data_IF_252990342934
#
_entry.id   IF_252990342934
#
_cell.length_a   1.000
_cell.length_b   1.000
_cell.length_c   1.000
_cell.angle_alpha   90.00
_cell.angle_beta   90.00
_cell.angle_gamma   90.00
#
_symmetry.space_group_name_H-M   'P 1'
#
loop_
_entity.id
_entity.type
_entity.pdbx_description
1 polymer ?
#
# COMPACT_ATOMS: atom_id res chain seq x y z
N UNK A 1 -17.74 -13.56 -25.18
CA UNK A 1 -17.58 -13.61 -23.77
C UNK A 1 -18.64 -13.55 -23.29
N UNK A 2 -19.36 -14.34 -21.92
CA UNK A 2 -20.47 -14.07 -21.53
C UNK A 2 -20.50 -12.84 -20.45
N UNK A 3 -21.54 -11.92 -20.75
CA UNK A 3 -21.97 -10.67 -19.89
C UNK A 3 -21.97 -10.87 -18.45
N UNK A 4 -20.77 -11.10 -17.41
CA UNK A 4 -21.05 -11.26 -16.28
C UNK A 4 -21.89 -9.88 -15.69
N UNK A 5 -23.09 -10.16 -15.21
CA UNK A 5 -23.70 -9.22 -14.72
C UNK A 5 -22.77 -8.44 -13.43
N UNK A 6 -23.81 -7.31 -13.21
CA UNK A 6 -22.59 -6.80 -12.13
C UNK A 6 -22.37 -7.12 -10.82
N UNK A 7 -23.82 -7.86 -10.48
CA UNK A 7 -23.90 -8.43 -9.34
C UNK A 7 -22.85 -9.65 -9.04
N UNK A 8 -22.44 -10.08 -9.72
CA UNK A 8 -21.68 -11.57 -10.25
C UNK A 8 -20.17 -10.68 -10.08
N UNK A 9 -19.82 -9.71 -10.60
CA UNK A 9 -18.42 -8.99 -10.67
C UNK A 9 -18.32 -8.51 -9.12
N UNK A 10 -19.48 -8.04 -8.47
CA UNK A 10 -19.37 -7.86 -6.85
C UNK A 10 -19.27 -8.91 -5.83
N UNK A 11 -19.50 -10.26 -6.08
CA UNK A 11 -19.71 -11.55 -5.58
C UNK A 11 -18.21 -11.94 -5.88
N UNK A 12 -17.22 -11.63 -6.99
CA UNK A 12 -15.87 -12.08 -7.31
C UNK A 12 -14.94 -11.30 -6.87
N UNK A 13 -15.29 -9.85 -6.62
CA UNK A 13 -14.65 -8.98 -5.32
C UNK A 13 -14.71 -9.07 -3.94
N UNK A 14 -15.76 -9.47 -3.85
CA UNK A 14 -15.87 -10.03 -2.43
C UNK A 14 -14.96 -11.08 -1.45
N UNK A 15 -15.17 -11.78 -3.02
CA UNK A 15 -14.37 -13.31 -2.95
C UNK A 15 -12.78 -12.97 -2.98
N UNK A 16 -12.36 -11.92 -3.46
CA UNK A 16 -11.07 -12.12 -3.69
C UNK A 16 -10.55 -11.23 -2.56
N UNK A 17 -11.38 -9.90 -1.62
CA UNK A 17 -11.30 -9.68 -0.98
C UNK A 17 -11.29 -10.28 0.62
N UNK A 18 -11.78 -11.83 0.54
CA UNK A 18 -11.91 -12.54 1.67
C UNK A 18 -10.28 -13.67 1.17
N UNK A 19 -9.76 -13.70 0.34
CA UNK A 19 -8.71 -14.48 -0.14
C UNK A 19 -7.48 -13.74 0.20
N UNK A 20 -7.55 -12.01 -0.13
CA UNK A 20 -6.16 -11.74 0.41
C UNK A 20 -6.62 -11.24 1.87
N UNK A 21 -7.45 -10.93 2.69
CA UNK A 21 -7.76 -11.21 4.32
C UNK A 21 -7.16 -12.07 5.01
N UNK A 22 -7.83 -13.55 4.33
CA UNK A 22 -7.19 -14.24 4.80
C UNK A 22 -6.00 -15.18 4.37
N UNK A 23 -4.86 -14.04 3.96
CA UNK A 23 -3.40 -13.94 3.27
C UNK A 23 -2.88 -14.61 2.32
N UNK A 24 -3.52 -15.46 1.74
CA UNK A 24 -3.43 -15.58 0.28
C UNK A 24 -2.63 -15.05 -0.50
N UNK A 25 -1.52 -15.27 -1.24
CA UNK A 25 -0.75 -14.57 -2.09
C UNK A 25 -1.85 -13.84 -3.41
N UNK A 26 -1.71 -13.00 -4.26
CA UNK A 26 -1.87 -12.27 -4.94
C UNK A 26 -2.08 -13.14 -6.23
N UNK A 27 -0.97 -13.55 -5.99
CA UNK A 27 -0.56 -14.57 -7.95
C UNK A 27 -1.90 -15.91 -7.82
N UNK A 28 -1.92 -16.44 -6.50
CA UNK A 28 -2.22 -17.48 -6.33
C UNK A 28 -4.03 -17.38 -6.07
N UNK A 29 -4.28 -16.11 -5.00
CA UNK A 29 -5.83 -15.61 -5.15
C UNK A 29 -6.40 -15.24 -6.91
N UNK A 30 -5.77 -15.18 -7.58
CA UNK A 30 -6.49 -14.69 -9.28
C UNK A 30 -6.26 -16.24 -9.57
N UNK A 31 -5.00 -17.29 -9.80
CA UNK A 31 -5.48 -18.47 -10.42
C UNK A 31 -6.83 -18.98 -9.74
N UNK A 32 -7.07 -19.05 -8.29
CA UNK A 32 -8.39 -19.80 -7.94
C UNK A 32 -9.51 -18.46 -8.70
N UNK A 33 -9.52 -17.21 -8.54
CA UNK A 33 -10.56 -16.63 -8.76
C UNK A 33 -11.16 -17.24 -10.55
N UNK A 34 -9.78 -17.32 -11.36
CA UNK A 34 -9.52 -17.02 -12.78
C UNK A 34 -10.81 -19.12 -13.16
N UNK A 35 -10.13 -19.67 -12.21
CA UNK A 35 -10.18 -21.28 -12.35
C UNK A 35 -11.91 -21.10 -12.35
N UNK A 36 -12.30 -20.62 -10.86
CA UNK A 36 -13.54 -20.68 -10.07
C UNK A 36 -15.06 -19.56 -10.94
N UNK A 37 -14.16 -18.43 -11.23
CA UNK A 37 -15.33 -17.72 -12.35
C UNK A 37 -15.17 -17.91 -13.65
N UNK A 38 -13.98 -19.03 -14.24
CA UNK A 38 -13.83 -19.25 -15.99
C UNK A 38 -13.46 -17.58 -16.15
N UNK A 39 -12.55 -16.63 -15.81
CA UNK A 39 -12.40 -15.50 -16.21
C UNK A 39 -10.83 -15.48 -16.33
N UNK A 40 -10.76 -14.43 -17.23
CA UNK A 40 -9.54 -14.32 -17.15
C UNK A 40 -8.26 -14.26 -16.83
N UNK A 41 -7.29 -14.35 -16.54
CA UNK A 41 -6.36 -14.08 -15.26
C UNK A 41 -5.91 -12.18 -14.99
N UNK A 42 -6.31 -11.67 -16.32
CA UNK A 42 -6.53 -10.24 -15.91
C UNK A 42 -7.29 -10.02 -15.55
N UNK A 43 -8.64 -9.69 -15.43
CA UNK A 43 -9.71 -9.70 -14.99
C UNK A 43 -9.37 -10.26 -13.38
N UNK A 44 -9.31 -11.37 -13.50
CA UNK A 44 -8.78 -11.55 -11.62
C UNK A 44 -8.01 -10.72 -10.99
N UNK A 45 -6.91 -10.51 -11.33
CA UNK A 45 -5.81 -10.09 -10.71
C UNK A 45 -6.42 -8.22 -10.69
N UNK A 46 -7.29 -7.70 -11.54
CA UNK A 46 -7.49 -6.59 -11.37
C UNK A 46 -8.82 -6.50 -10.13
N UNK A 47 -9.84 -7.71 -9.92
CA UNK A 47 -10.34 -7.47 -9.37
C UNK A 47 -9.58 -8.07 -7.77
N UNK A 48 -8.63 -8.32 -7.48
CA UNK A 48 -7.60 -8.37 -6.62
C UNK A 48 -7.17 -7.13 -6.36
N UNK A 49 -6.31 -6.17 -7.03
CA UNK A 49 -6.10 -4.73 -6.62
C UNK A 49 -7.14 -4.07 -6.17
N UNK A 50 -8.36 -4.09 -6.65
CA UNK A 50 -9.49 -3.18 -6.14
C UNK A 50 -9.48 -4.00 -4.24
N UNK A 51 -9.32 -5.40 -4.61
CA UNK A 51 -9.70 -6.12 -2.98
C UNK A 51 -8.58 -5.39 -2.02
N UNK A 52 -7.25 -5.38 -2.53
CA UNK A 52 -5.89 -4.45 -1.66
C UNK A 52 -6.58 -3.04 -1.75
N UNK A 53 -6.78 -1.97 -2.44
CA UNK A 53 -6.95 -0.73 -2.56
C UNK A 53 -8.37 -1.01 -1.33
N UNK A 54 -9.58 -1.41 -1.21
CA UNK A 54 -10.44 -1.62 -0.19
C UNK A 54 -9.59 -1.82 1.45
N UNK A 55 -8.55 -2.59 0.96
CA UNK A 55 -8.05 -3.17 2.83
C UNK A 55 -7.18 -2.15 3.21
N UNK A 56 -6.74 -0.85 2.20
CA UNK A 56 -5.57 0.10 2.32
C UNK A 56 -6.84 0.89 2.78
N UNK A 57 -7.59 1.20 1.91
CA UNK A 57 -9.16 2.32 2.19
C UNK A 57 -9.40 2.23 3.64
N UNK A 58 -9.93 0.42 4.24
CA UNK A 58 -10.34 0.57 5.52
C UNK A 58 -9.50 0.43 6.51
N UNK A 59 -8.48 0.97 6.97
CA UNK A 59 -7.43 1.01 7.56
C UNK A 59 -7.54 3.03 7.83
N UNK A 60 -8.16 2.85 9.08
CA UNK A 60 -8.23 4.51 9.56
C UNK A 60 -6.87 5.26 9.57
N UNK A 61 -6.71 6.51 9.34
CA UNK A 61 -5.86 7.29 9.07
C UNK A 61 -5.20 7.21 10.94
N UNK A 62 -6.40 6.96 11.54
CA UNK A 62 -5.54 6.77 13.34
C UNK A 62 -4.98 5.54 13.58
N UNK A 63 -5.28 4.39 12.68
CA UNK A 63 -4.85 3.64 13.17
C UNK A 63 -3.44 3.27 12.35
N UNK A 64 -3.91 3.74 11.17
CA UNK A 64 -2.21 4.36 10.15
C UNK A 64 -1.24 4.64 10.63
N UNK A 65 -1.62 5.77 11.84
CA UNK A 65 -0.71 6.26 12.56
C UNK A 65 -0.17 5.91 13.43
N UNK A 66 -1.01 4.93 14.39
CA UNK A 66 -0.74 4.47 15.22
C UNK A 66 0.25 3.36 14.73
N UNK A 67 -0.05 2.15 13.74
CA UNK A 67 1.15 1.43 13.26
C UNK A 67 1.97 1.77 12.93
N UNK A 68 2.29 2.82 12.01
CA UNK A 68 3.63 3.45 11.68
C UNK A 68 4.40 4.15 13.30
N UNK A 69 3.57 4.55 13.92
CA UNK A 69 4.44 4.69 15.43
C UNK A 69 5.20 3.51 16.39
N UNK A 70 4.27 2.38 16.01
CA UNK A 70 5.20 1.34 16.64
C UNK A 70 6.06 0.55 15.55
N UNK A 71 5.88 0.38 14.16
CA UNK A 71 6.86 0.57 13.51
C UNK A 71 8.58 1.32 13.66
N UNK A 72 7.88 2.49 13.53
CA UNK A 72 9.35 3.50 13.95
C UNK A 72 9.73 3.13 15.45
N UNK A 73 9.17 2.62 16.27
CA UNK A 73 9.59 2.18 17.81
C UNK A 73 10.57 0.86 17.59
N UNK A 74 10.09 -0.09 16.94
CA UNK A 74 10.71 -1.19 16.23
C UNK A 74 11.58 -0.89 16.12
N UNK A 75 11.84 -0.50 14.75
CA UNK A 75 13.15 -0.21 13.65
C UNK A 75 14.01 0.39 14.49
N UNK A 76 13.89 1.38 15.42
CA UNK A 76 14.70 2.03 16.62
C UNK A 76 15.56 1.16 17.34
N UNK A 77 14.77 0.71 17.86
CA UNK A 77 15.45 -0.60 18.78
C UNK A 77 15.91 -1.62 18.07
N UNK A 78 15.69 -1.62 17.07
CA UNK A 78 16.49 -2.76 15.99
C UNK A 78 17.91 -2.58 15.59
N UNK A 79 17.82 -1.10 15.45
CA UNK A 79 19.12 -0.54 14.95
C UNK A 79 19.90 -0.48 16.39
N UNK A 80 19.65 0.33 17.36
CA UNK A 80 20.11 0.20 18.59
C UNK A 80 20.78 -1.01 19.11
N UNK A 81 20.44 -1.98 18.73
CA UNK A 81 20.67 -4.05 19.56
C UNK A 81 21.75 -4.12 17.95
N UNK A 82 21.23 -3.80 16.45
CA UNK A 82 22.31 -4.21 15.88
C UNK A 82 23.31 -3.26 15.43
N UNK A 83 23.65 -1.88 15.72
CA UNK A 83 24.81 -1.01 16.41
C UNK A 83 25.62 -1.81 17.38
N UNK A 84 24.73 -2.26 18.68
CA UNK A 84 25.73 -2.55 19.99
C UNK A 84 26.22 -4.25 19.59
N UNK A 85 25.55 -5.09 18.50
CA UNK A 85 25.85 -6.16 18.31
C UNK A 85 27.19 -6.35 16.93
N UNK A 86 27.44 -4.92 16.51
CA UNK A 86 28.15 -4.82 15.47
C UNK A 86 27.64 -4.93 14.15
N UNK A 87 26.57 -5.26 13.98
CA UNK A 87 25.71 -5.40 12.79
C UNK A 87 25.44 -4.09 11.91
N UNK A 88 26.03 -3.63 11.57
CA UNK A 88 26.21 -2.45 11.16
C UNK A 88 24.77 -1.93 9.41
N UNK A 89 25.32 -2.98 9.02
CA UNK A 89 24.09 -3.31 8.07
C UNK A 89 22.50 -3.18 8.57
N UNK A 90 22.42 -4.48 9.58
CA UNK A 90 20.97 -4.50 9.86
C UNK A 90 20.55 -2.65 10.45
N UNK A 91 21.94 -2.25 10.98
CA UNK A 91 21.63 -1.05 11.82
C UNK A 91 20.68 -0.18 10.54
N UNK A 92 22.34 0.17 9.35
CA UNK A 92 21.69 1.02 8.48
C UNK A 92 20.61 0.73 7.43
N UNK A 93 20.15 -0.67 7.43
CA UNK A 93 18.67 -1.00 7.10
C UNK A 93 17.06 -0.39 7.95
N UNK A 94 17.90 -0.45 9.19
CA UNK A 94 16.56 -0.15 10.05
C UNK A 94 16.41 1.47 9.96
N UNK A 95 17.84 2.27 10.18
CA UNK A 95 17.63 3.78 9.83
C UNK A 95 16.63 3.61 8.28
N UNK A 96 17.17 3.23 7.48
CA UNK A 96 16.77 3.70 6.08
C UNK A 96 15.04 3.21 5.95
N UNK A 97 14.82 1.93 6.45
CA UNK A 97 13.26 1.88 6.61
C UNK A 97 12.64 3.16 7.34
N UNK A 98 13.28 3.48 8.74
CA UNK A 98 12.57 4.45 9.54
C UNK A 98 13.19 6.30 8.78
N UNK A 99 13.82 6.57 7.87
CA UNK A 99 13.79 7.05 6.96
C UNK A 99 12.72 7.24 6.31
N UNK A 100 11.84 6.17 5.47
CA UNK A 100 11.25 6.00 4.65
C UNK A 100 10.16 5.81 4.96
N UNK A 101 9.81 5.68 6.24
CA UNK A 101 8.28 5.60 6.83
C UNK A 101 7.84 7.25 7.56
N UNK A 102 9.02 7.91 7.88
CA UNK A 102 8.54 8.75 9.22
C UNK A 102 9.43 10.56 8.04
N UNK A 103 10.11 10.44 8.02
CA UNK A 103 11.33 11.19 7.42
C UNK A 103 10.73 11.87 5.90
N UNK A 104 10.84 11.00 4.92
CA UNK A 104 10.44 11.45 3.54
C UNK A 104 9.02 11.56 3.45
N UNK A 105 7.79 11.22 3.95
CA UNK A 105 6.46 11.80 4.05
C UNK A 105 6.83 13.61 4.02
N UNK A 106 7.21 13.85 5.13
CA UNK A 106 7.12 15.20 5.47
C UNK A 106 8.07 16.34 4.58
N UNK A 107 9.62 15.64 4.34
CA UNK A 107 9.41 16.00 3.17
C UNK A 107 8.97 16.20 1.82
N UNK A 108 8.24 15.36 1.58
CA UNK A 108 7.75 14.99 0.23
C UNK A 108 6.38 16.20 0.36
N UNK A 109 5.46 16.05 1.31
CA UNK A 109 4.46 17.47 1.92
C UNK A 109 5.11 18.94 1.58
N UNK A 110 6.13 18.80 2.58
CA UNK A 110 6.84 20.25 2.41
C UNK A 110 7.31 20.50 1.11
N UNK A 111 8.16 19.52 0.18
CA UNK A 111 8.31 20.38 -1.33
C UNK A 111 7.20 20.48 -1.90
N UNK A 112 6.29 19.21 -1.55
CA UNK A 112 4.87 20.29 -2.52
C UNK A 112 3.98 21.05 -2.11
N UNK A 113 4.19 21.46 -0.91
CA UNK A 113 3.36 22.78 -0.54
C UNK A 113 4.40 23.68 -1.16
N UNK A 114 5.49 24.10 -1.17
CA UNK A 114 6.79 24.65 -1.81
C UNK A 114 6.27 25.22 -3.57
N UNK A 115 6.08 23.74 -3.86
CA UNK A 115 5.87 24.12 -5.74
C UNK A 115 4.54 24.46 -6.41
N UNK A 116 3.71 24.07 -5.63
CA UNK A 116 1.96 24.39 -5.25
C UNK A 116 2.27 26.30 -5.34
N UNK A 117 2.84 26.87 -4.21
CA UNK A 117 2.56 28.55 -4.34
C UNK A 117 3.49 29.04 -5.99
N UNK A 118 4.18 28.53 -7.02
CA UNK A 118 4.83 28.68 -7.94
C UNK A 118 4.32 28.97 -9.15
N UNK A 119 3.23 27.71 -9.36
CA UNK A 119 2.45 28.00 -10.89
C UNK A 119 1.46 29.42 -10.65
N UNK A 120 1.15 30.02 -9.41
CA UNK A 120 -0.17 31.01 -9.74
C UNK A 120 0.00 32.04 -10.46
N UNK A 121 0.66 32.39 -11.05
CA UNK A 121 0.36 33.94 -11.65
C UNK A 121 0.25 32.85 -12.99
N UNK A 122 -1.26 33.28 -13.32
CA UNK A 122 -1.76 33.13 -14.70
C UNK A 122 -1.71 34.73 -15.55
N UNK A 123 -0.46 34.90 -16.36
CA UNK A 123 -0.62 35.45 -17.22
C UNK A 123 -1.86 35.81 -18.00
N UNK A 124 -2.31 36.95 -17.47
CA UNK A 124 -3.46 37.55 -18.34
C UNK A 124 -2.66 38.15 -19.63
N UNK A 125 -3.28 37.20 -20.49
CA UNK A 125 -3.07 37.74 -22.31
C UNK A 125 -3.69 38.79 -22.37
N UNK A 126 -2.66 40.33 -22.94
CA UNK A 126 -3.47 41.11 -23.29
C UNK A 126 -3.72 41.00 -24.45
#
# INVERSE_FOLDING_TARGET
MAITTRAQRQQRRNEALQLISSGVPPTDAASQLTVKWGCSRRTSLRDIEIAQSELANALDSVELQQMVGWLATQYQRLAAKAERDGQYSAAVGALNALRAMVVQPQLDAQFAAHFRGRFTHHSYRR
#
